data_IF_637690001236
#
_entry.id   IF_637690001236
#
_cell.length_a   1.000
_cell.length_b   1.000
_cell.length_c   1.000
_cell.angle_alpha   90.00
_cell.angle_beta   90.00
_cell.angle_gamma   90.00
#
_symmetry.space_group_name_H-M   'P 1'
#
loop_
_entity.id
_entity.type
_entity.pdbx_description
1 polymer ?
#
# COMPACT_ATOMS: atom_id res chain seq x y z
N UNK A 1 -20.83 -2.92 -11.70
CA UNK A 1 -19.34 -3.74 -11.00
C UNK A 1 -19.48 -2.63 -9.68
N UNK A 2 -20.07 -3.65 -8.68
CA UNK A 2 -20.13 -3.11 -7.10
C UNK A 2 -17.99 -2.60 -7.05
N UNK A 3 -17.79 -1.45 -6.60
CA UNK A 3 -17.03 -0.58 -6.21
C UNK A 3 -16.21 -1.78 -4.74
N UNK A 4 -14.56 -1.77 -5.26
CA UNK A 4 -13.97 -2.25 -4.07
C UNK A 4 -13.33 -1.77 -3.06
N UNK A 5 -13.42 -2.31 -2.03
CA UNK A 5 -12.59 -1.43 -0.75
C UNK A 5 -11.72 -0.91 -1.40
N UNK A 6 -10.36 -1.30 -2.11
CA UNK A 6 -9.52 -0.85 -3.07
C UNK A 6 -9.75 0.70 -3.36
N UNK A 7 -11.01 0.58 -3.88
CA UNK A 7 -11.01 1.96 -5.14
C UNK A 7 -11.51 2.91 -4.24
N UNK A 8 -12.43 2.60 -2.87
CA UNK A 8 -12.68 3.61 -2.32
C UNK A 8 -11.82 3.96 -1.50
N UNK A 9 -11.03 3.59 -0.74
CA UNK A 9 -9.66 3.63 0.27
C UNK A 9 -8.48 4.86 -1.22
N UNK A 10 -7.90 4.28 -2.18
CA UNK A 10 -7.64 5.38 -3.29
C UNK A 10 -8.25 6.59 -3.40
N UNK A 11 -9.61 6.56 -3.62
CA UNK A 11 -10.51 7.43 -4.01
C UNK A 11 -10.07 8.26 -2.49
N UNK A 12 -10.67 7.73 -1.57
CA UNK A 12 -10.43 8.62 0.03
C UNK A 12 -9.38 9.67 -0.17
N UNK A 13 -8.29 8.85 -0.47
CA UNK A 13 -6.81 9.57 0.10
C UNK A 13 -6.44 10.42 -1.28
N UNK A 14 -7.09 10.13 -2.44
CA UNK A 14 -7.14 10.75 -3.63
C UNK A 14 -7.66 12.30 -3.48
N UNK A 15 -8.94 11.85 -2.94
CA UNK A 15 -9.76 13.53 -2.64
C UNK A 15 -9.02 14.28 -1.42
N UNK A 16 -8.80 13.50 -0.72
CA UNK A 16 -7.78 14.12 0.66
C UNK A 16 -6.52 15.38 0.08
N UNK A 17 -5.02 14.22 -0.72
CA UNK A 17 -4.40 14.64 -1.43
C UNK A 17 -4.24 15.23 -2.49
N UNK A 18 -4.34 14.11 -3.48
CA UNK A 18 -4.22 14.16 -5.12
C UNK A 18 -4.23 13.07 -5.57
N UNK A 19 -5.14 13.39 -7.28
CA UNK A 19 -4.74 12.35 -8.00
C UNK A 19 -3.58 11.61 -8.23
N UNK A 20 -3.20 10.14 -8.21
CA UNK A 20 -1.91 9.64 -8.30
C UNK A 20 -2.30 9.46 -10.50
N UNK A 21 -3.54 9.45 -10.96
CA UNK A 21 -4.04 9.18 -12.16
C UNK A 21 -3.19 7.54 -12.62
N UNK A 22 -2.81 6.63 -12.25
CA UNK A 22 -3.36 5.38 -12.14
C UNK A 22 -4.08 4.58 -11.25
N UNK A 23 -4.31 3.57 -12.05
CA UNK A 23 -5.47 2.78 -11.04
C UNK A 23 -4.70 1.74 -10.15
N UNK A 24 -3.92 1.84 -8.97
CA UNK A 24 -3.35 0.92 -8.14
C UNK A 24 -3.41 -0.50 -7.75
N UNK A 25 -5.06 -0.71 -8.59
CA UNK A 25 -5.16 -2.10 -8.62
C UNK A 25 -4.51 -3.20 -9.32
N UNK A 26 -3.98 -2.24 -10.73
CA UNK A 26 -3.32 -2.67 -11.75
C UNK A 26 -2.17 -3.02 -11.24
N UNK A 27 -1.18 -2.31 -9.72
CA UNK A 27 -0.30 -2.85 -9.37
C UNK A 27 -0.12 -4.04 -8.57
N UNK A 28 -1.24 -4.44 -8.40
CA UNK A 28 -1.33 -5.82 -8.02
C UNK A 28 -0.33 -7.29 -7.64
N UNK A 29 0.41 -7.55 -7.37
CA UNK A 29 1.88 -8.57 -7.80
C UNK A 29 1.14 -9.81 -6.86
N UNK A 30 1.12 -11.08 -7.26
CA UNK A 30 0.88 -12.45 -7.03
C UNK A 30 1.73 -12.62 -6.22
N UNK A 31 2.27 -13.79 -5.25
CA UNK A 31 2.96 -14.45 -4.40
C UNK A 31 4.32 -14.92 -4.98
N UNK A 32 4.27 -15.23 -5.67
CA UNK A 32 5.11 -16.07 -6.84
C UNK A 32 6.25 -14.13 -7.03
N UNK A 33 5.50 -13.35 -7.38
CA UNK A 33 6.06 -11.61 -7.92
C UNK A 33 6.74 -11.37 -6.69
N UNK A 34 5.53 -11.06 -5.78
CA UNK A 34 6.50 -10.68 -4.40
C UNK A 34 7.51 -11.67 -3.84
N UNK A 35 7.67 -13.21 -3.84
CA UNK A 35 8.67 -13.89 -3.47
C UNK A 35 10.04 -13.71 -4.08
N UNK A 36 9.89 -13.61 -5.51
CA UNK A 36 11.08 -12.99 -6.19
C UNK A 36 11.74 -11.42 -6.25
N UNK A 37 10.62 -10.03 -5.77
CA UNK A 37 11.01 -9.25 -5.24
C UNK A 37 11.78 -9.11 -3.85
N UNK A 38 11.14 -10.09 -2.69
CA UNK A 38 11.75 -10.01 -1.73
C UNK A 38 13.25 -10.50 -1.57
N UNK A 39 13.41 -11.76 -2.84
CA UNK A 39 14.60 -12.41 -2.94
C UNK A 39 15.72 -10.92 -3.54
N UNK A 40 15.62 -9.78 -4.46
CA UNK A 40 15.73 -9.24 -5.28
C UNK A 40 16.34 -7.72 -4.22
N UNK A 41 15.26 -7.75 -3.24
CA UNK A 41 15.54 -6.63 -2.12
C UNK A 41 16.65 -6.88 -1.16
N UNK A 42 17.57 -6.56 -0.63
CA UNK A 42 18.96 -6.56 0.03
C UNK A 42 18.55 -6.78 1.39
N UNK A 43 19.23 -7.16 2.43
CA UNK A 43 19.33 -8.10 3.38
C UNK A 43 18.66 -7.30 5.00
N UNK A 44 18.91 -5.74 4.52
CA UNK A 44 17.94 -4.95 5.61
C UNK A 44 16.46 -5.35 5.07
N UNK A 45 15.95 -5.97 4.12
CA UNK A 45 14.50 -6.20 3.81
C UNK A 45 13.90 -7.06 4.61
N UNK A 46 14.78 -7.09 5.77
CA UNK A 46 14.28 -8.42 6.75
C UNK A 46 13.02 -8.25 7.29
N UNK A 47 12.96 -7.35 7.98
CA UNK A 47 11.90 -6.42 8.79
C UNK A 47 10.41 -6.15 8.24
N UNK A 48 10.18 -7.30 7.41
CA UNK A 48 8.89 -6.87 6.38
C UNK A 48 7.51 -7.70 6.58
N UNK A 49 6.43 -6.97 6.97
CA UNK A 49 5.32 -7.79 6.87
C UNK A 49 5.39 -9.24 6.30
N UNK A 50 4.33 -10.17 6.42
CA UNK A 50 4.11 -11.13 5.73
C UNK A 50 2.70 -11.07 5.51
N UNK A 51 1.95 -10.03 6.00
CA UNK A 51 0.78 -10.00 5.37
C UNK A 51 0.04 -9.25 4.39
N UNK A 52 1.10 -8.20 3.82
CA UNK A 52 1.57 -7.21 2.95
C UNK A 52 2.44 -6.27 2.93
N UNK A 53 2.32 -6.16 1.42
CA UNK A 53 3.97 -5.25 0.99
C UNK A 53 3.85 -4.46 -0.09
N UNK A 54 4.72 -3.03 0.39
CA UNK A 54 4.70 -2.75 -0.94
C UNK A 54 6.11 -2.55 -1.70
N UNK A 55 6.17 -2.59 -2.89
CA UNK A 55 7.76 -2.90 -3.48
C UNK A 55 7.45 -1.30 -4.59
N UNK A 56 9.27 -0.44 -4.24
CA UNK A 56 9.48 0.63 -4.86
C UNK A 56 10.49 0.07 -6.00
N UNK A 57 10.54 0.87 -6.78
CA UNK A 57 11.85 0.67 -7.65
C UNK A 57 11.67 2.08 -8.73
N UNK A 58 12.53 2.91 -9.12
CA UNK A 58 12.64 3.63 -9.75
C UNK A 58 13.91 3.24 -10.74
N UNK A 59 13.65 3.45 -12.01
CA UNK A 59 14.95 3.22 -13.30
C UNK A 59 13.97 3.73 -14.48
N UNK A 60 14.85 4.65 -15.14
CA UNK A 60 14.96 5.25 -16.30
C UNK A 60 13.84 6.24 -16.12
N UNK A 61 13.79 7.15 -15.41
CA UNK A 61 12.66 8.10 -14.91
C UNK A 61 11.17 7.84 -14.91
N UNK A 62 11.19 6.33 -14.63
CA UNK A 62 10.06 5.60 -14.14
C UNK A 62 10.14 5.22 -12.81
N UNK A 63 8.79 5.48 -12.09
CA UNK A 63 8.51 4.24 -10.55
C UNK A 63 7.53 3.47 -10.53
N UNK A 64 8.38 2.12 -10.83
CA UNK A 64 7.59 0.78 -10.88
C UNK A 64 7.20 0.60 -9.16
N UNK A 65 6.28 0.42 -8.59
CA UNK A 65 5.06 -0.09 -7.81
C UNK A 65 4.88 -1.74 -7.82
N UNK A 66 4.66 -2.21 -6.96
CA UNK A 66 4.30 -3.49 -6.78
C UNK A 66 3.31 -3.67 -5.14
N UNK A 67 2.32 -4.22 -5.39
CA UNK A 67 1.74 -4.10 -3.73
C UNK A 67 0.89 -5.72 -4.02
N UNK A 68 1.57 -6.23 -2.85
CA UNK A 68 1.35 -7.79 -2.21
C UNK A 68 0.52 -7.53 -1.32
N UNK A 69 -0.46 -8.48 -0.99
CA UNK A 69 -1.55 -8.76 -0.06
C UNK A 69 -1.33 -10.17 -0.17
N UNK A 70 -0.96 -11.03 1.04
CA UNK A 70 -1.09 -12.37 1.10
C UNK A 70 -2.85 -12.74 1.28
N UNK A 71 -2.92 -13.77 1.10
CA UNK A 71 -3.82 -14.91 1.04
C UNK A 71 -4.97 -14.63 1.88
N UNK A 72 -4.11 -15.46 2.92
CA UNK A 72 -4.57 -15.12 4.63
C UNK A 72 -5.91 -13.46 4.66
N UNK A 73 -5.00 -12.25 4.18
CA UNK A 73 -5.28 -11.13 4.64
C UNK A 73 -6.44 -10.92 3.70
N UNK A 74 -6.58 -11.04 2.40
CA UNK A 74 -7.84 -11.09 1.69
C UNK A 74 -9.24 -11.72 2.31
N UNK A 75 -8.96 -13.14 2.74
CA UNK A 75 -9.97 -14.03 3.19
C UNK A 75 -10.29 -13.42 4.26
N UNK A 76 -9.42 -12.55 5.29
CA UNK A 76 -9.94 -11.97 5.96
C UNK A 76 -10.65 -11.08 6.01
N UNK A 77 -10.45 -10.19 5.07
CA UNK A 77 -11.54 -8.55 5.04
C UNK A 77 -12.45 -9.47 3.99
N UNK A 78 -12.50 -10.49 3.08
CA UNK A 78 -14.20 -10.63 2.59
C UNK A 78 -14.42 -11.41 3.78
N UNK A 79 -14.73 -12.16 4.94
CA UNK A 79 -15.01 -13.05 5.39
C UNK A 79 -15.44 -11.68 6.59
N UNK A 80 -14.92 -10.86 7.24
CA UNK A 80 -15.15 -9.70 7.89
C UNK A 80 -14.79 -8.30 7.71
N UNK A 81 -16.23 -7.85 6.40
CA UNK A 81 -15.97 -7.20 5.77
C UNK A 81 -16.01 -5.73 6.60
N UNK A 82 -15.17 -4.87 6.28
CA UNK A 82 -14.70 -3.48 7.29
C UNK A 82 -16.35 -2.44 6.78
N UNK A 83 -16.28 -2.79 5.82
CA UNK A 83 -17.47 -1.83 4.83
C UNK A 83 -19.51 -2.09 5.87
N UNK A 84 -19.01 -3.40 6.39
CA UNK A 84 -20.27 -3.49 7.59
C UNK A 84 -20.25 -2.90 8.62
N UNK A 85 -19.06 -2.70 9.12
CA UNK A 85 -18.66 -2.08 10.16
C UNK A 85 -17.37 -2.27 10.81
N UNK A 86 -16.45 -1.34 11.97
CA UNK A 86 -15.33 -1.79 12.29
C UNK A 86 -15.64 -2.74 13.46
N UNK A 87 -14.90 -3.88 13.97
CA UNK A 87 -14.70 -4.20 14.99
C UNK A 87 -13.49 -4.86 15.16
N UNK A 88 -13.01 -5.78 15.96
CA UNK A 88 -12.21 -6.53 16.71
C UNK A 88 -11.43 -7.51 15.61
N UNK A 89 -12.57 -8.30 14.74
CA UNK A 89 -11.70 -8.88 14.06
C UNK A 89 -11.22 -8.60 12.21
N UNK A 90 -11.73 -7.13 12.33
CA UNK A 90 -11.65 -6.68 11.07
C UNK A 90 -10.41 -5.27 11.36
N UNK A 91 -10.43 -5.03 12.00
CA UNK A 91 -9.52 -3.57 12.04
C UNK A 91 -8.10 -3.40 11.65
N UNK A 92 -7.30 -4.70 12.56
CA UNK A 92 -6.12 -5.32 12.17
C UNK A 92 -5.85 -5.39 10.37
N UNK A 93 -6.63 -6.21 10.29
CA UNK A 93 -6.70 -6.48 8.57
C UNK A 93 -6.58 -5.32 7.73
N UNK A 94 -7.81 -4.61 8.24
CA UNK A 94 -7.98 -3.35 7.02
C UNK A 94 -7.11 -2.42 7.24
N UNK A 95 -5.82 -1.86 8.49
CA UNK A 95 -5.16 -1.66 9.17
C UNK A 95 -3.92 -1.44 7.90
N UNK A 96 -3.30 -2.92 7.87
CA UNK A 96 -2.29 -3.69 6.89
C UNK A 96 -3.00 -3.70 5.59
N UNK A 97 -4.31 -3.32 5.30
CA UNK A 97 -4.55 -3.29 3.61
C UNK A 97 -4.65 -1.73 3.68
N UNK A 98 -4.69 -0.71 3.94
CA UNK A 98 -4.54 0.90 3.95
C UNK A 98 -3.43 1.17 3.98
N UNK A 99 -2.44 1.23 4.97
CA UNK A 99 -0.76 0.75 4.63
C UNK A 99 -0.23 1.13 3.54
N UNK A 100 -0.95 -0.41 3.00
CA UNK A 100 -0.11 -0.23 1.29
C UNK A 100 -0.65 0.18 0.92
N UNK A 101 -1.62 0.72 0.19
CA UNK A 101 -2.72 1.72 -0.52
C UNK A 101 -1.50 2.79 -0.58
N UNK A 102 -1.48 3.46 1.03
CA UNK A 102 -0.87 4.56 1.43
C UNK A 102 0.42 4.45 0.81
N UNK A 103 1.44 3.78 0.87
CA UNK A 103 2.96 3.77 0.55
C UNK A 103 2.67 3.89 -1.10
N UNK A 104 1.78 3.03 -1.74
CA UNK A 104 2.22 3.15 -3.37
C UNK A 104 1.67 4.51 -3.81
N UNK A 105 0.44 5.42 -2.98
CA UNK A 105 -0.06 6.45 -3.33
C UNK A 105 0.71 7.59 -3.01
N UNK A 106 1.25 8.06 -2.00
CA UNK A 106 2.38 8.58 -1.70
C UNK A 106 3.60 8.66 -2.70
N UNK A 107 4.14 7.31 -2.56
CA UNK A 107 5.47 7.43 -3.23
C UNK A 107 4.69 7.88 -4.89
N UNK A 108 3.70 7.68 -5.11
CA UNK A 108 3.32 7.71 -6.85
C UNK A 108 3.08 9.38 -6.93
N UNK A 109 3.08 10.21 -5.90
CA UNK A 109 2.16 11.70 -5.61
C UNK A 109 3.84 12.40 -5.24
N UNK A 110 4.86 11.89 -4.42
CA UNK A 110 5.95 12.56 -4.36
C UNK A 110 7.15 12.02 -5.28
N UNK A 111 6.57 11.24 -6.42
CA UNK A 111 7.64 11.25 -7.71
C UNK A 111 7.29 11.84 -8.68
N UNK A 112 5.53 12.54 -8.63
CA UNK A 112 5.57 12.92 -9.51
C UNK A 112 5.71 14.78 -8.85
N UNK A 113 6.01 15.10 -8.36
CA UNK A 113 6.38 16.24 -7.43
C UNK A 113 8.11 16.57 -7.35
N UNK A 114 8.74 15.20 -8.35
CA UNK A 114 10.35 15.60 -8.33
C UNK A 114 10.95 14.89 -7.42
N UNK A 115 10.60 14.32 -6.09
CA UNK A 115 11.40 13.48 -5.50
C UNK A 115 11.86 11.83 -5.76
N UNK A 116 12.89 11.70 -5.98
CA UNK A 116 14.51 10.92 -6.49
C UNK A 116 15.03 10.05 -5.68
N UNK A 117 14.90 10.25 -4.47
CA UNK A 117 15.77 9.46 -2.97
C UNK A 117 15.10 8.54 -2.66
N UNK A 118 14.13 7.66 -3.27
CA UNK A 118 12.82 6.60 -2.77
C UNK A 118 13.89 5.22 -2.03
N UNK A 119 15.16 5.16 -2.46
CA UNK A 119 15.84 4.08 -1.63
C UNK A 119 16.42 4.58 -0.06
N UNK A 120 16.00 6.31 0.54
CA UNK A 120 16.52 6.62 1.76
C UNK A 120 16.13 5.59 3.07
N UNK A 121 16.43 5.97 3.84
CA UNK A 121 16.00 5.28 5.04
C UNK A 121 14.86 6.77 5.60
N UNK A 122 15.17 7.93 5.28
CA UNK A 122 14.53 9.12 5.76
C UNK A 122 13.12 8.73 4.98
N UNK A 123 13.22 8.45 3.46
CA UNK A 123 12.01 8.35 2.54
C UNK A 123 10.81 7.50 3.51
N UNK A 124 11.51 5.86 3.35
CA UNK A 124 10.69 5.15 4.15
C UNK A 124 10.32 5.51 5.71
N UNK A 125 10.97 6.16 6.26
CA UNK A 125 10.51 6.40 7.47
C UNK A 125 8.85 7.47 7.57
N UNK A 126 9.00 8.39 6.43
CA UNK A 126 8.22 9.65 6.21
C UNK A 126 7.39 8.73 5.48
N UNK A 127 7.33 8.08 4.93
CA UNK A 127 5.97 7.26 4.01
C UNK A 127 5.72 6.41 5.36
N UNK A 128 5.58 5.61 6.27
CA UNK A 128 5.34 4.63 7.59
C UNK A 128 4.76 5.82 8.22
N UNK A 129 5.71 6.86 8.48
CA UNK A 129 4.95 7.71 9.44
C UNK A 129 3.40 8.79 8.75
N UNK A 130 3.52 8.59 7.23
CA UNK A 130 1.90 8.69 6.84
C UNK A 130 1.38 8.13 7.11
N UNK A 131 1.81 6.89 6.55
CA UNK A 131 0.63 5.48 6.20
C UNK A 131 0.17 5.38 7.63
N UNK A 132 0.38 5.51 9.17
CA UNK A 132 0.31 5.67 10.46
C UNK A 132 -0.85 6.61 10.76
N UNK A 133 -0.65 8.38 9.86
CA UNK A 133 -1.46 9.00 9.98
C UNK A 133 -3.10 8.66 8.93
N UNK A 134 -2.36 8.48 8.40
CA UNK A 134 -3.80 8.13 7.57
C UNK A 134 -4.62 7.46 7.70
N UNK A 135 -4.43 5.74 8.19
CA UNK A 135 -4.91 4.89 9.02
C UNK A 135 -6.28 5.48 9.83
N UNK A 136 -5.81 6.30 10.64
CA UNK A 136 -6.84 7.16 11.51
C UNK A 136 -8.19 7.82 10.14
N UNK A 137 -7.79 8.48 8.74
CA UNK A 137 -8.72 9.02 8.16
C UNK A 137 -9.95 8.05 8.08
N UNK A 138 -9.31 6.73 7.74
CA UNK A 138 -9.82 5.36 7.40
C UNK A 138 -10.77 4.58 8.24
N UNK A 139 -10.16 5.41 9.45
CA UNK A 139 -11.18 4.57 10.61
C UNK A 139 -12.24 5.71 11.25
N UNK A 140 -12.48 6.64 10.91
CA UNK A 140 -13.39 8.02 11.26
C UNK A 140 -15.05 7.25 10.12
#
# INVERSE_FOLDING_TARGET
MNETLFSQIQQLFERTYAQVGINLEDCLIDRARCAQLTKAADASARELNELARTFLRRADDQLYVGIYYSRWLIEQLERHDPRSGLNDANIRSLIAFVEEINHALHAALQFKLGEREIYSEEYARNLELQAQIDTYLVLL
#
